data_IF_074646887443
#
_entry.id   IF_074646887443
#
_cell.length_a   1.000
_cell.length_b   1.000
_cell.length_c   1.000
_cell.angle_alpha   90.00
_cell.angle_beta   90.00
_cell.angle_gamma   90.00
#
_symmetry.space_group_name_H-M   'P 1'
#
loop_
_entity.id
_entity.type
_entity.pdbx_description
1 polymer ?
#
# COMPACT_ATOMS: atom_id res chain seq x y z
N UNK A 1 2.97 -25.99 4.36
CA UNK A 1 2.22 -25.16 4.87
C UNK A 1 3.33 -23.29 4.45
N UNK A 2 4.21 -23.52 3.21
CA UNK A 2 5.17 -22.56 3.03
C UNK A 2 4.24 -21.29 2.37
N UNK A 3 3.09 -21.81 1.23
CA UNK A 3 2.55 -20.81 0.53
C UNK A 3 1.99 -19.73 1.40
N UNK A 4 1.43 -20.16 2.34
CA UNK A 4 1.01 -18.98 3.29
C UNK A 4 1.27 -18.13 3.45
N UNK A 5 2.75 -18.10 4.57
CA UNK A 5 4.18 -17.45 4.51
C UNK A 5 4.50 -16.68 3.62
N UNK A 6 4.92 -17.44 2.20
CA UNK A 6 5.07 -16.54 0.79
C UNK A 6 4.35 -15.04 0.74
N UNK A 7 3.17 -15.30 1.09
CA UNK A 7 2.24 -14.87 0.34
C UNK A 7 2.17 -13.62 1.45
N UNK A 8 2.01 -13.60 2.83
CA UNK A 8 2.60 -12.64 4.26
C UNK A 8 3.58 -11.54 3.89
N UNK A 9 4.79 -12.17 3.32
CA UNK A 9 5.75 -11.61 3.35
C UNK A 9 5.51 -10.59 1.46
N UNK A 10 5.35 -11.26 1.05
CA UNK A 10 5.06 -10.38 -0.61
C UNK A 10 3.86 -9.46 0.08
N UNK A 11 2.54 -9.87 0.60
CA UNK A 11 1.93 -8.14 1.02
C UNK A 11 2.60 -7.65 1.64
N UNK A 12 3.40 -7.91 2.94
CA UNK A 12 4.51 -6.46 3.35
C UNK A 12 5.55 -5.70 3.03
N UNK A 13 5.90 -6.60 1.87
CA UNK A 13 6.45 -5.63 0.63
C UNK A 13 5.67 -4.85 -0.16
N UNK A 14 4.83 -5.44 -0.51
CA UNK A 14 3.99 -4.47 -1.45
C UNK A 14 3.26 -3.45 -0.31
N UNK A 15 2.88 -3.74 0.52
CA UNK A 15 2.58 -2.59 1.90
C UNK A 15 3.75 -1.29 2.14
N UNK A 16 4.78 -1.72 1.90
CA UNK A 16 6.08 -1.04 2.34
C UNK A 16 6.25 0.09 1.04
N UNK A 17 5.64 -0.81 -0.09
CA UNK A 17 6.38 -0.05 -1.23
C UNK A 17 5.21 1.09 -1.46
N UNK A 18 3.62 0.53 -1.11
CA UNK A 18 2.81 1.73 -1.33
C UNK A 18 3.00 2.84 -0.44
N UNK A 19 3.23 2.52 0.91
CA UNK A 19 3.88 3.61 1.91
C UNK A 19 5.20 4.33 1.02
N UNK A 20 5.88 3.85 0.60
CA UNK A 20 7.00 5.08 0.16
C UNK A 20 6.23 5.92 -1.23
N UNK A 21 5.20 5.28 -1.42
CA UNK A 21 5.14 6.23 -2.76
C UNK A 21 3.76 7.10 -2.60
N UNK A 22 3.23 6.78 -1.44
CA UNK A 22 2.16 7.89 -0.70
C UNK A 22 3.08 8.89 -0.49
N UNK A 23 4.24 8.56 0.34
CA UNK A 23 5.26 9.53 1.22
C UNK A 23 5.84 10.89 -0.26
N UNK A 24 6.05 9.53 -1.50
CA UNK A 24 6.72 10.66 -2.27
C UNK A 24 5.42 11.63 -2.93
N UNK A 25 4.03 10.94 -3.01
CA UNK A 25 3.11 11.92 -3.56
C UNK A 25 2.63 12.47 -2.49
N UNK A 26 2.50 12.61 -1.37
CA UNK A 26 2.36 13.76 0.11
C UNK A 26 3.52 14.69 -0.10
N UNK A 27 4.93 14.04 -0.21
CA UNK A 27 5.63 15.32 -0.31
C UNK A 27 6.06 16.29 -1.45
N UNK A 28 5.09 15.78 -3.05
CA UNK A 28 5.51 16.26 -3.75
C UNK A 28 6.61 16.32 -4.58
N UNK A 29 7.36 15.61 -4.02
CA UNK A 29 8.73 15.40 -4.24
C UNK A 29 8.71 14.10 -5.76
N UNK A 30 7.37 13.74 -5.98
CA UNK A 30 7.23 13.03 -7.09
C UNK A 30 7.11 13.81 -8.44
N UNK A 31 8.19 13.93 -8.86
CA UNK A 31 8.33 14.64 -9.89
C UNK A 31 7.37 14.05 -11.43
N UNK A 32 5.95 14.30 -11.03
CA UNK A 32 5.06 13.93 -12.15
C UNK A 32 5.24 15.08 -13.10
N UNK A 33 5.12 14.71 -14.35
CA UNK A 33 5.15 15.75 -15.47
C UNK A 33 4.77 17.13 -15.26
N UNK A 34 4.71 18.53 -16.29
CA UNK A 34 3.61 19.37 -15.89
C UNK A 34 2.11 19.35 -16.31
N UNK A 35 1.57 17.95 -16.16
CA UNK A 35 0.15 17.87 -16.29
C UNK A 35 -0.49 17.01 -15.86
N UNK A 36 0.26 16.34 -14.41
CA UNK A 36 -0.56 15.46 -13.77
C UNK A 36 -1.51 16.67 -12.60
N UNK A 37 -2.48 17.41 -13.07
CA UNK A 37 -3.58 17.99 -12.33
C UNK A 37 -3.82 17.55 -11.13
N UNK A 38 -3.42 18.61 -10.20
CA UNK A 38 -3.57 18.42 -8.49
C UNK A 38 -4.76 17.20 -7.84
N UNK A 39 -5.64 17.42 -9.05
CA UNK A 39 -7.18 16.31 -8.40
C UNK A 39 -6.84 14.48 -8.72
N UNK A 40 -5.71 14.61 -10.06
CA UNK A 40 -5.60 13.68 -10.26
C UNK A 40 -4.17 12.94 -9.19
N UNK A 41 -3.88 13.78 -8.28
CA UNK A 41 -2.90 13.53 -7.69
C UNK A 41 -3.29 12.88 -6.32
N UNK A 42 -4.59 13.86 -5.67
CA UNK A 42 -4.90 13.85 -4.43
C UNK A 42 -6.21 12.30 -4.97
N UNK A 43 -6.59 12.11 -6.36
CA UNK A 43 -7.74 10.94 -6.34
C UNK A 43 -6.56 9.63 -5.75
N UNK A 44 -5.20 9.83 -6.47
CA UNK A 44 -4.16 8.83 -6.02
C UNK A 44 -3.70 8.45 -4.92
N UNK A 45 -4.04 9.64 -4.02
CA UNK A 45 -3.54 9.63 -2.67
C UNK A 45 -4.38 8.37 -2.04
N UNK A 46 -5.55 8.95 -2.25
CA UNK A 46 -6.75 8.56 -1.55
C UNK A 46 -7.22 6.90 -1.95
N UNK A 47 -7.19 6.71 -3.15
CA UNK A 47 -6.72 4.91 -3.26
C UNK A 47 -5.79 4.42 -3.20
N UNK A 48 -4.59 4.64 -3.23
CA UNK A 48 -3.04 4.15 -2.24
C UNK A 48 -3.53 4.00 -1.05
N UNK A 49 -3.72 5.04 -0.10
CA UNK A 49 -4.62 4.88 1.22
C UNK A 49 -5.35 3.80 1.53
N UNK A 50 -6.34 3.97 0.64
CA UNK A 50 -7.50 2.73 0.71
C UNK A 50 -6.77 1.33 0.30
N UNK A 51 -6.17 0.80 -0.56
CA UNK A 51 -4.61 -0.28 -0.10
C UNK A 51 -4.01 -0.87 0.65
N UNK A 52 -3.77 0.17 1.26
CA UNK A 52 -2.78 -0.01 2.30
C UNK A 52 -3.82 0.21 3.61
N UNK A 53 -4.97 0.63 3.60
CA UNK A 53 -6.03 -0.46 4.67
C UNK A 53 -6.51 -1.62 4.56
N UNK A 54 -6.80 -2.07 3.50
CA UNK A 54 -7.13 -3.14 3.03
C UNK A 54 -5.93 -4.28 2.89
N UNK A 55 -4.99 -4.24 2.66
CA UNK A 55 -3.57 -4.95 2.76
C UNK A 55 -3.18 -5.19 4.33
N UNK A 56 -3.36 -4.21 5.30
CA UNK A 56 -3.07 -4.25 6.62
C UNK A 56 -4.68 -5.09 7.56
N UNK A 57 -5.67 -5.27 7.02
CA UNK A 57 -6.67 -6.21 7.16
C UNK A 57 -6.44 -7.44 6.65
N UNK A 58 -6.35 -7.67 5.56
CA UNK A 58 -5.81 -9.00 5.37
C UNK A 58 -4.85 -9.93 5.99
N UNK A 59 -3.49 -8.73 6.41
CA UNK A 59 -2.46 -9.10 7.38
C UNK A 59 -3.00 -9.49 8.68
N UNK A 60 -3.81 -8.56 9.16
CA UNK A 60 -4.05 -8.90 10.82
C UNK A 60 -5.41 -10.30 10.86
N UNK A 61 -5.81 -10.74 9.56
CA UNK A 61 -6.39 -11.67 9.72
C UNK A 61 -5.95 -12.89 9.32
N UNK A 62 -4.97 -13.12 8.55
CA UNK A 62 -4.07 -14.08 8.82
C UNK A 62 -3.08 -14.21 9.76
N UNK A 63 -2.43 -13.31 10.74
CA UNK A 63 -1.95 -13.30 11.57
C UNK A 63 -2.65 -13.89 13.07
N UNK A 64 -3.87 -14.36 12.95
CA UNK A 64 -5.19 -14.55 13.79
C UNK A 64 -4.93 -15.99 13.17
N UNK A 65 -5.40 -16.28 11.59
CA UNK A 65 -4.99 -17.11 11.74
C UNK A 65 -3.88 -18.38 11.69
N UNK A 66 -2.73 -17.91 11.87
CA UNK A 66 -1.38 -18.83 12.23
C UNK A 66 -1.72 -18.67 13.50
N UNK A 67 -2.65 -18.25 14.78
CA UNK A 67 -2.51 -18.16 15.78
C UNK A 67 -3.63 -19.98 16.89
N UNK A 68 -4.45 -20.09 15.92
CA UNK A 68 -5.60 -21.23 16.31
C UNK A 68 -4.77 -22.21 15.44
#
# INVERSE_FOLDING_TARGET
MTIVHDFVEEWIEMRSKLQRQLKLLESGEMRTGPDVAASARDATIIRIRKWIDELNDLLKQYAHADRT
#
